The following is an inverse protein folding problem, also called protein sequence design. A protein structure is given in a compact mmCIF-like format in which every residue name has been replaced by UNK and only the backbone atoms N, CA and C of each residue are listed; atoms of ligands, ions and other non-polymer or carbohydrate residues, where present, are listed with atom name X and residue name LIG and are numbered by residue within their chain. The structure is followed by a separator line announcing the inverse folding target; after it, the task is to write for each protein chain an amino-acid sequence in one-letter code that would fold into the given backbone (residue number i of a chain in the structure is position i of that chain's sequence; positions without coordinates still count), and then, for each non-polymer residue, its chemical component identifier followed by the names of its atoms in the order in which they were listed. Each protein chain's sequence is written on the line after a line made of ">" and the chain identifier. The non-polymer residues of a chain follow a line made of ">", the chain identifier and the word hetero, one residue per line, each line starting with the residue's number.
data_IF_214348695654
#
_entry.id   IF_214348695654
#
_cell.length_a   1.000
_cell.length_b   1.000
_cell.length_c   1.000
_cell.angle_alpha   90.00
_cell.angle_beta   90.00
_cell.angle_gamma   90.00
#
_symmetry.space_group_name_H-M   'P 1'
#
loop_
_entity.id
_entity.type
_entity.pdbx_description
1 polymer ?
#
# COMPACT_ATOMS: atom_id res chain seq x y z
N UNK A 1 10.93 9.06 18.42
CA UNK A 1 11.95 9.63 17.30
C UNK A 1 13.01 8.33 17.24
N UNK A 2 13.25 7.76 15.73
CA UNK A 2 13.62 6.98 14.95
C UNK A 2 15.30 6.54 15.45
N UNK A 3 14.94 4.97 15.92
CA UNK A 3 16.45 5.04 16.39
C UNK A 3 17.67 4.64 15.71
N UNK A 4 19.00 5.83 15.77
CA UNK A 4 19.91 5.45 15.11
C UNK A 4 20.85 4.33 15.26
N UNK A 5 21.78 3.28 14.93
CA UNK A 5 22.56 2.66 14.94
C UNK A 5 23.74 3.04 16.22
N UNK A 6 23.79 4.21 16.13
CA UNK A 6 24.71 5.23 17.03
C UNK A 6 23.67 5.48 18.26
N UNK A 7 22.51 5.16 18.22
CA UNK A 7 22.01 5.21 19.68
C UNK A 7 22.37 4.96 21.20
N UNK A 8 22.18 5.26 21.83
CA UNK A 8 22.09 4.13 23.26
C UNK A 8 20.87 3.01 23.20
N UNK A 9 21.49 1.68 23.39
CA UNK A 9 20.49 0.53 24.09
C UNK A 9 19.99 0.44 22.19
N UNK A 10 20.62 0.43 21.24
CA UNK A 10 20.44 0.04 19.30
C UNK A 10 20.40 -1.67 19.79
N UNK A 11 21.22 -2.29 20.85
CA UNK A 11 21.71 -3.66 20.91
C UNK A 11 20.76 -3.97 21.61
N UNK A 12 19.54 -3.32 22.61
CA UNK A 12 19.45 -4.09 23.58
C UNK A 12 17.15 -4.18 22.85
N UNK A 13 17.20 -4.62 22.06
CA UNK A 13 16.12 -5.06 21.28
C UNK A 13 15.47 -6.43 21.97
N UNK A 14 15.79 -7.17 22.88
CA UNK A 14 15.11 -8.19 23.46
C UNK A 14 14.22 -7.54 24.94
N UNK A 15 12.81 -7.57 23.93
CA UNK A 15 11.65 -6.96 25.22
C UNK A 15 10.85 -6.34 24.52
N UNK A 16 9.70 -6.31 24.42
CA UNK A 16 8.57 -5.20 24.27
C UNK A 16 9.50 -3.64 24.35
N UNK A 17 9.11 -2.34 23.59
CA UNK A 17 9.92 -1.60 23.18
C UNK A 17 8.36 -0.31 24.37
N UNK A 18 9.50 -0.10 25.16
CA UNK A 18 8.95 1.14 26.03
C UNK A 18 7.88 2.19 25.21
N UNK A 19 7.23 2.48 26.28
CA UNK A 19 6.07 4.10 25.76
C UNK A 19 4.87 3.80 25.45
N UNK A 20 4.34 4.94 25.43
CA UNK A 20 2.40 4.49 24.13
C UNK A 20 2.26 4.14 23.14
N UNK A 21 1.78 3.72 22.63
CA UNK A 21 1.44 3.16 21.18
C UNK A 21 0.42 3.84 20.38
N UNK A 22 0.68 4.18 19.20
CA UNK A 22 -0.11 4.54 18.41
C UNK A 22 -1.35 4.10 17.82
N UNK A 23 -2.74 4.50 17.56
CA UNK A 23 -3.92 3.86 17.20
C UNK A 23 -3.73 3.10 16.23
N UNK A 24 -3.12 1.73 16.13
CA UNK A 24 -2.99 1.53 15.08
C UNK A 24 -3.09 0.23 15.05
N UNK A 25 -3.14 -0.12 13.70
CA UNK A 25 -3.48 -2.31 13.57
C UNK A 25 -2.34 -2.39 12.32
N UNK A 26 -1.84 -3.71 12.18
CA UNK A 26 -1.62 -4.49 10.68
C UNK A 26 -2.92 -4.47 10.16
N UNK A 27 -3.55 -4.81 8.69
CA UNK A 27 -4.69 -5.07 8.01
C UNK A 27 -4.21 -6.07 6.67
N UNK A 28 -4.74 -7.00 6.48
CA UNK A 28 -4.62 -8.33 6.12
C UNK A 28 -6.14 -8.36 5.17
N UNK A 29 -6.35 -8.74 3.94
CA UNK A 29 -7.14 -8.71 3.19
C UNK A 29 -6.89 -10.30 2.63
N UNK A 30 -7.46 -11.35 3.30
CA UNK A 30 -6.71 -13.28 3.30
C UNK A 30 -7.98 -13.91 2.83
N UNK A 31 -8.19 -14.82 2.09
CA UNK A 31 -8.60 -15.99 2.48
C UNK A 31 -8.33 -16.84 3.47
N UNK A 32 -9.43 -17.89 3.15
CA UNK A 32 -9.25 -19.06 3.93
C UNK A 32 -7.54 -19.57 3.29
N UNK A 33 -7.57 -19.87 2.06
CA UNK A 33 -6.60 -20.80 1.60
C UNK A 33 -5.24 -20.03 1.80
N UNK A 34 -5.63 -18.97 2.28
CA UNK A 34 -4.12 -18.48 2.00
C UNK A 34 -3.37 -18.37 3.64
N UNK A 35 -3.92 -19.25 4.55
CA UNK A 35 -3.62 -19.47 5.83
C UNK A 35 -2.19 -19.35 5.76
N UNK A 36 -0.73 -20.21 5.01
CA UNK A 36 0.06 -20.38 5.07
C UNK A 36 0.97 -19.31 4.78
N UNK A 37 0.66 -19.07 3.76
CA UNK A 37 1.12 -17.61 2.97
C UNK A 37 0.83 -16.54 4.08
N UNK A 38 0.07 -16.51 4.48
CA UNK A 38 -0.06 -14.83 5.38
C UNK A 38 0.95 -15.38 6.37
N UNK A 39 0.72 -16.77 7.43
CA UNK A 39 1.48 -17.39 8.15
C UNK A 39 2.97 -16.99 8.23
N UNK A 40 3.33 -16.82 7.01
CA UNK A 40 5.16 -16.39 6.64
C UNK A 40 4.79 -14.99 6.89
N UNK A 41 4.40 -14.37 6.38
CA UNK A 41 3.85 -12.89 6.55
C UNK A 41 3.96 -12.28 8.11
N UNK A 42 3.08 -12.82 8.39
CA UNK A 42 3.33 -12.59 9.92
C UNK A 42 4.60 -12.95 10.25
N UNK A 43 5.55 -14.23 10.59
CA UNK A 43 6.39 -14.21 11.26
C UNK A 43 7.64 -13.38 10.58
N UNK A 44 7.45 -12.35 9.33
CA UNK A 44 8.59 -11.63 8.57
C UNK A 44 8.14 -10.32 9.70
N UNK A 45 6.95 -10.00 10.03
CA UNK A 45 5.97 -8.92 10.25
C UNK A 45 6.52 -8.62 12.15
N UNK A 46 6.84 -9.64 12.84
CA UNK A 46 6.72 -10.38 13.65
C UNK A 46 8.66 -10.41 14.87
N UNK A 47 8.85 -10.89 13.63
CA UNK A 47 10.39 -10.81 13.66
C UNK A 47 11.31 -9.34 13.54
N UNK A 48 10.85 -9.06 12.52
CA UNK A 48 11.64 -7.41 12.23
C UNK A 48 10.87 -6.13 12.88
N UNK A 49 9.86 -6.51 13.20
CA UNK A 49 9.45 -5.16 14.24
C UNK A 49 8.26 -5.41 15.61
N UNK A 50 7.27 -5.97 15.00
CA UNK A 50 5.74 -6.80 15.75
C UNK A 50 6.03 -6.75 17.40
N UNK A 51 7.07 -8.12 16.55
CA UNK A 51 7.32 -8.67 18.72
C UNK A 51 7.46 -7.68 19.77
N UNK A 52 8.04 -6.33 19.20
CA UNK A 52 8.63 -5.35 20.08
C UNK A 52 7.15 -4.68 20.51
N UNK A 53 6.71 -4.47 19.90
CA UNK A 53 5.50 -2.86 19.86
C UNK A 53 4.40 -3.84 20.08
N UNK A 54 3.70 -4.99 19.73
CA UNK A 54 2.35 -5.98 20.00
C UNK A 54 0.98 -4.52 19.63
N UNK A 55 1.64 -4.54 18.22
CA UNK A 55 0.07 -3.86 17.34
C UNK A 55 -0.58 -5.33 17.05
N UNK A 56 -2.23 -4.51 16.96
CA UNK A 56 -3.26 -5.60 16.97
C UNK A 56 -3.09 -6.00 15.42
N UNK A 57 -3.62 -7.11 14.85
CA UNK A 57 -3.66 -7.11 13.11
C UNK A 57 -5.54 -7.83 13.06
N UNK A 58 -6.17 -6.61 12.04
CA UNK A 58 -7.05 -7.00 11.91
C UNK A 58 -7.16 -7.90 10.49
N UNK A 59 -7.92 -8.77 10.23
CA UNK A 59 -8.10 -9.96 9.05
C UNK A 59 -9.30 -9.30 8.72
N UNK A 60 -9.73 -9.23 6.89
CA UNK A 60 -10.69 -8.99 6.69
C UNK A 60 -10.89 -10.28 5.34
N UNK A 61 -11.97 -10.97 4.93
CA UNK A 61 -12.48 -11.64 3.96
C UNK A 61 -13.57 -11.58 3.27
N UNK A 62 -14.17 -11.79 2.04
CA UNK A 62 -15.37 -12.14 1.73
C UNK A 62 -16.49 -13.13 2.14
N UNK A 63 -16.03 -14.06 3.08
CA UNK A 63 -16.43 -15.39 3.54
C UNK A 63 -15.50 -15.38 5.06
N UNK A 64 -17.12 -16.27 5.77
CA UNK A 64 -16.36 -16.29 6.83
C UNK A 64 -14.88 -17.05 7.32
N UNK A 65 -14.28 -16.27 8.06
CA UNK A 65 -12.47 -17.61 8.27
C UNK A 65 -13.12 -18.29 9.30
N UNK A 66 -12.65 -19.32 9.06
CA UNK A 66 -12.30 -21.38 9.43
C UNK A 66 -12.05 -21.16 10.89
N UNK A 67 -11.72 -22.15 11.32
CA UNK A 67 -11.07 -22.24 13.04
C UNK A 67 -9.91 -22.45 12.74
N UNK A 68 -9.09 -23.00 11.25
CA UNK A 68 -7.91 -23.16 11.27
C UNK A 68 -6.92 -21.29 10.72
N UNK A 69 -7.90 -20.77 10.30
CA UNK A 69 -7.12 -19.67 9.77
C UNK A 69 -6.75 -18.77 11.17
N UNK A 70 -7.83 -18.83 12.15
CA UNK A 70 -8.30 -18.33 13.12
C UNK A 70 -6.96 -18.43 14.12
N UNK A 71 -6.85 -19.85 14.36
CA UNK A 71 -5.87 -20.50 15.04
C UNK A 71 -4.63 -20.28 15.06
N UNK A 72 -3.99 -20.47 13.43
CA UNK A 72 -3.08 -20.52 13.06
C UNK A 72 -2.27 -18.99 13.36
N UNK A 73 -2.92 -17.78 12.56
CA UNK A 73 -2.78 -16.53 13.08
C UNK A 73 -2.64 -15.59 13.86
N UNK A 74 -3.63 -16.15 14.91
CA UNK A 74 -3.28 -15.66 16.58
C UNK A 74 -2.69 -16.54 16.99
N UNK A 75 -2.02 -17.11 16.81
CA UNK A 75 -0.92 -17.91 17.56
C UNK A 75 0.48 -17.23 17.60
N UNK A 76 0.51 -16.69 15.96
CA UNK A 76 1.61 -15.47 15.32
C UNK A 76 2.03 -14.66 16.04
N UNK A 77 0.80 -14.07 15.79
CA UNK A 77 1.05 -12.40 16.51
C UNK A 77 0.41 -12.08 17.86
N UNK A 78 1.54 -11.12 17.98
CA UNK A 78 2.20 -10.97 19.06
C UNK A 78 0.85 -9.91 20.34
N UNK A 79 0.56 -8.89 19.39
CA UNK A 79 -0.71 -8.30 19.62
C UNK A 79 -1.96 -8.66 19.26
N UNK A 80 -3.45 -8.34 19.71
CA UNK A 80 -4.81 -8.94 19.31
C UNK A 80 -5.13 -9.18 18.14
N UNK A 81 -5.94 -10.34 17.70
CA UNK A 81 -6.18 -10.44 16.30
C UNK A 81 -7.63 -10.53 16.72
N UNK A 82 -8.14 -9.79 15.13
CA UNK A 82 -9.53 -9.65 14.99
C UNK A 82 -9.92 -9.70 13.67
N UNK A 83 -11.01 -10.48 13.20
CA UNK A 83 -11.31 -10.84 11.97
C UNK A 83 -12.89 -10.76 11.94
N UNK A 84 -12.82 -10.11 10.67
CA UNK A 84 -13.89 -9.53 10.03
C UNK A 84 -14.30 -10.04 8.88
N UNK A 85 -15.57 -10.47 8.25
CA UNK A 85 -16.27 -10.79 7.01
C UNK A 85 -16.60 -9.32 6.80
N UNK A 86 -16.64 -9.09 5.46
CA UNK A 86 -16.62 -8.24 4.53
C UNK A 86 -18.13 -7.99 3.99
N UNK A 87 -19.11 -7.34 4.38
CA UNK A 87 -20.61 -6.98 3.70
C UNK A 87 -20.41 -7.09 2.24
N UNK A 88 -21.62 -8.02 1.78
CA UNK A 88 -22.07 -8.06 0.40
C UNK A 88 -21.98 -6.99 -0.34
N UNK A 89 -22.21 -5.59 -0.07
CA UNK A 89 -22.39 -4.28 -0.64
C UNK A 89 -21.07 -3.71 -1.03
N UNK A 90 -19.99 -3.90 -0.31
CA UNK A 90 -18.70 -3.62 -0.37
C UNK A 90 -17.60 -5.13 -0.86
N UNK A 91 -18.62 -5.78 -1.51
CA UNK A 91 -18.00 -7.10 -2.58
C UNK A 91 -18.95 -7.51 -3.39
N UNK A 92 -19.66 -6.59 -4.11
CA UNK A 92 -20.74 -6.89 -5.33
C UNK A 92 -20.43 -6.15 -6.25
N UNK A 93 -21.44 -6.26 -7.25
CA UNK A 93 -21.39 -5.58 -8.49
C UNK A 93 -22.29 -4.62 -8.10
N UNK A 94 -22.13 -2.86 -8.03
CA UNK A 94 -23.26 -2.14 -7.59
C UNK A 94 -24.41 -2.45 -8.55
N UNK A 95 -25.47 -1.72 -8.31
CA UNK A 95 -26.87 -1.35 -9.28
C UNK A 95 -26.68 -0.96 -10.51
N UNK A 96 -25.28 0.23 -10.72
CA UNK A 96 -25.39 0.93 -11.75
C UNK A 96 -24.34 0.00 -12.75
N UNK A 97 -24.07 -1.03 -12.96
CA UNK A 97 -23.00 -1.65 -13.40
C UNK A 97 -23.74 -2.15 -14.18
N UNK A 98 -23.62 -2.44 -15.27
CA UNK A 98 -24.15 -3.58 -16.59
C UNK A 98 -22.96 -4.71 -16.61
N UNK A 99 -23.50 -5.39 -16.00
CA UNK A 99 -22.71 -7.30 -15.86
C UNK A 99 -22.54 -7.52 -17.11
N UNK A 100 -23.74 -7.37 -18.07
CA UNK A 100 -23.08 -7.96 -19.35
C UNK A 100 -21.75 -7.48 -20.18
N UNK A 101 -21.75 -5.96 -19.99
CA UNK A 101 -21.02 -5.20 -20.64
C UNK A 101 -19.71 -5.60 -19.71
N UNK A 102 -19.43 -5.70 -18.66
CA UNK A 102 -18.40 -6.08 -17.50
C UNK A 102 -17.84 -7.47 -17.89
N UNK A 103 -18.95 -8.17 -18.36
CA UNK A 103 -18.20 -9.86 -18.73
C UNK A 103 -17.74 -9.80 -19.74
N UNK A 104 -18.13 -9.03 -20.74
CA UNK A 104 -17.33 -8.50 -22.49
C UNK A 104 -16.31 -8.56 -22.25
N UNK A 105 -15.90 -7.45 -21.28
CA UNK A 105 -14.53 -6.92 -20.99
C UNK A 105 -13.48 -7.64 -20.65
N UNK A 106 -13.84 -8.33 -19.58
CA UNK A 106 -13.49 -9.27 -19.20
C UNK A 106 -12.91 -10.58 -20.19
N UNK A 107 -14.09 -11.31 -20.95
CA UNK A 107 -13.62 -12.04 -22.22
C UNK A 107 -12.39 -11.66 -23.02
N UNK A 108 -12.55 -10.14 -23.50
CA UNK A 108 -11.39 -9.30 -24.03
C UNK A 108 -10.61 -9.36 -23.61
N UNK A 109 -9.96 -8.73 -22.40
CA UNK A 109 -8.94 -8.93 -21.59
C UNK A 109 -8.12 -10.10 -21.23
N UNK A 110 -8.71 -11.44 -21.33
CA UNK A 110 -8.64 -12.60 -21.39
C UNK A 110 -7.76 -13.08 -22.58
N UNK A 111 -8.58 -12.83 -23.77
CA UNK A 111 -7.84 -13.39 -24.62
C UNK A 111 -6.77 -12.45 -25.45
N UNK A 112 -6.40 -11.08 -24.63
CA UNK A 112 -5.26 -10.30 -24.75
C UNK A 112 -4.63 -10.14 -23.31
N UNK A 113 -4.42 -11.39 -22.81
CA UNK A 113 -3.91 -11.85 -21.91
C UNK A 113 -2.82 -11.08 -20.68
N UNK A 114 -3.68 -10.24 -20.29
CA UNK A 114 -3.75 -9.02 -19.28
C UNK A 114 -3.86 -9.78 -17.64
N UNK A 115 -2.60 -9.95 -17.33
CA UNK A 115 -2.80 -10.78 -15.72
C UNK A 115 -4.37 -10.33 -15.07
N UNK A 116 -4.54 -11.29 -14.06
CA UNK A 116 -6.03 -10.58 -13.71
C UNK A 116 -6.97 -10.49 -14.82
N UNK A 117 -6.75 -10.29 -15.91
CA UNK A 117 -8.14 -9.47 -17.11
C UNK A 117 -9.28 -10.48 -16.95
N UNK A 118 -9.46 -11.73 -16.75
CA UNK A 118 -10.86 -12.05 -16.59
C UNK A 118 -11.28 -12.55 -15.05
N UNK A 119 -10.25 -11.92 -14.03
CA UNK A 119 -10.72 -12.46 -12.80
C UNK A 119 -12.08 -11.66 -12.16
N UNK A 120 -13.16 -11.69 -11.88
CA UNK A 120 -14.21 -10.96 -11.02
C UNK A 120 -14.00 -10.77 -9.43
N UNK A 121 -13.28 -11.53 -8.83
CA UNK A 121 -12.53 -11.50 -7.56
C UNK A 121 -11.58 -10.61 -7.46
N UNK A 122 -10.67 -10.42 -8.29
CA UNK A 122 -9.73 -9.23 -8.51
C UNK A 122 -10.26 -7.96 -8.61
N UNK A 123 -11.17 -7.36 -9.17
CA UNK A 123 -11.98 -6.88 -9.50
C UNK A 123 -12.27 -6.18 -7.96
N UNK A 124 -13.02 -6.63 -7.73
CA UNK A 124 -13.91 -6.71 -5.91
C UNK A 124 -13.18 -6.24 -5.38
N UNK A 125 -11.52 -6.99 -5.13
CA UNK A 125 -10.70 -6.61 -4.41
C UNK A 125 -10.04 -5.66 -4.63
N UNK A 126 -9.55 -5.14 -5.97
CA UNK A 126 -8.88 -3.55 -6.23
C UNK A 126 -10.01 -2.47 -5.89
N UNK A 127 -11.14 -2.53 -5.66
CA UNK A 127 -12.16 -1.58 -5.41
C UNK A 127 -12.57 -1.88 -3.75
N UNK A 128 -12.15 -3.03 -3.49
CA UNK A 128 -12.76 -2.69 -1.44
C UNK A 128 -11.50 -2.51 -1.24
N UNK A 129 -10.00 -2.56 -1.77
CA UNK A 129 -9.44 -1.79 -1.04
C UNK A 129 -8.89 -0.25 -1.79
N UNK A 130 -9.53 -0.12 -2.52
CA UNK A 130 -9.78 1.63 -2.75
C UNK A 130 -10.92 2.47 -2.37
N UNK A 131 -12.04 1.40 -1.82
CA UNK A 131 -12.67 2.27 -1.16
C UNK A 131 -13.40 1.89 0.48
N UNK A 132 -13.06 0.65 0.77
CA UNK A 132 -13.88 -0.05 1.82
C UNK A 132 -13.07 -0.27 2.93
N UNK A 133 -11.84 -0.84 3.04
CA UNK A 133 -11.45 -1.90 3.77
C UNK A 133 -11.41 -0.49 5.07
N UNK A 134 -11.01 0.80 4.98
CA UNK A 134 -11.07 1.58 5.83
C UNK A 134 -12.73 1.55 6.50
N UNK A 135 -13.27 1.67 6.22
CA UNK A 135 -15.01 2.12 6.49
C UNK A 135 -15.46 0.72 7.22
N UNK A 136 -14.58 -0.24 6.85
CA UNK A 136 -15.05 -1.98 7.83
C UNK A 136 -15.43 -1.66 9.41
N UNK A 137 -16.47 -1.58 10.39
CA UNK A 137 -16.35 -1.63 11.37
C UNK A 137 -15.33 -2.15 12.13
N UNK A 138 -14.01 -3.17 12.41
CA UNK A 138 -13.34 -3.37 12.59
C UNK A 138 -11.75 -2.35 12.58
N UNK A 139 -12.15 -2.15 11.56
CA UNK A 139 -11.47 0.17 10.92
C UNK A 139 -11.25 0.84 11.59
N UNK A 140 -13.07 1.08 11.95
CA UNK A 140 -13.26 2.39 12.83
C UNK A 140 -12.55 2.68 13.85
N UNK A 141 -11.87 1.56 14.84
CA UNK A 141 -11.35 1.65 16.16
C UNK A 141 -9.80 2.37 15.70
N UNK A 142 -9.34 2.28 14.69
CA UNK A 142 -8.07 2.82 14.79
C UNK A 142 -8.03 4.30 13.60
N UNK A 143 -6.83 4.32 14.10
CA UNK A 143 -6.39 5.71 12.87
C UNK A 143 -5.01 5.37 12.22
N UNK A 144 -4.51 4.41 12.34
CA UNK A 144 -3.30 3.88 11.54
C UNK A 144 -3.38 2.63 10.67
N UNK A 145 -2.72 2.37 9.79
CA UNK A 145 -3.20 0.97 9.54
C UNK A 145 -1.65 0.84 8.93
N UNK A 146 -1.27 -0.61 8.93
CA UNK A 146 0.33 -1.05 7.83
C UNK A 146 -0.65 -2.49 7.20
N UNK A 147 -0.78 -2.43 5.92
CA UNK A 147 -1.32 -3.23 5.26
C UNK A 147 -0.31 -4.17 4.89
N UNK A 148 -0.75 -5.71 5.05
CA UNK A 148 0.36 -6.63 5.17
C UNK A 148 -0.40 -7.55 4.37
N UNK A 149 0.24 -8.11 2.96
CA UNK A 149 -0.33 -9.46 1.88
C UNK A 149 0.21 -10.35 2.45
N UNK A 150 -0.19 -11.62 1.67
CA UNK A 150 0.31 -12.55 2.00
C UNK A 150 1.61 -13.21 0.93
N UNK A 151 2.30 -14.08 1.51
CA UNK A 151 3.76 -13.94 0.69
C UNK A 151 4.92 -13.03 0.66
N UNK A 152 4.52 -11.94 1.20
CA UNK A 152 5.69 -10.72 1.79
C UNK A 152 6.83 -11.35 2.53
N UNK A 153 7.95 -10.29 2.14
CA UNK A 153 9.23 -10.45 2.95
C UNK A 153 9.80 -9.36 3.96
N UNK A 154 10.01 -9.13 4.73
CA UNK A 154 10.57 -7.81 5.50
C UNK A 154 12.14 -8.41 5.57
N UNK A 155 13.27 -7.65 5.37
CA UNK A 155 14.66 -7.69 5.13
C UNK A 155 15.24 -7.65 6.41
N UNK A 156 15.05 -6.35 6.57
CA UNK A 156 15.73 -5.25 7.82
C UNK A 156 14.90 -5.34 9.11
N UNK A 157 15.83 -5.10 10.33
CA UNK A 157 15.13 -5.22 11.65
C UNK A 157 14.57 -3.58 11.55
N UNK A 158 13.39 -3.53 12.59
CA UNK A 158 12.43 -2.05 12.02
C UNK A 158 12.65 -1.87 14.09
N UNK A 159 13.95 -1.02 13.70
CA UNK A 159 13.79 -0.28 15.59
C UNK A 159 13.12 0.37 15.97
N UNK A 160 12.36 0.97 15.52
CA UNK A 160 11.29 2.46 15.32
C UNK A 160 10.17 1.90 14.91
N UNK A 161 9.07 2.69 15.97
CA UNK A 161 8.00 2.45 15.89
C UNK A 161 6.98 3.57 14.48
N UNK A 162 6.94 2.70 13.18
CA UNK A 162 6.33 3.53 12.09
C UNK A 162 5.55 4.22 12.19
N UNK A 163 4.50 3.65 12.61
CA UNK A 163 2.88 4.61 13.12
C UNK A 163 3.20 5.83 13.90
N UNK A 164 4.30 5.43 15.25
CA UNK A 164 5.14 7.02 15.04
C UNK A 164 5.65 8.10 14.85
N UNK A 165 6.45 7.16 13.54
CA UNK A 165 7.13 8.08 13.18
C UNK A 165 5.92 8.77 12.12
N UNK A 166 5.18 7.99 11.17
CA UNK A 166 4.09 8.66 10.38
C UNK A 166 3.62 10.22 10.97
N UNK A 167 2.69 9.53 12.12
CA UNK A 167 2.45 10.79 13.32
C UNK A 167 3.29 11.55 13.69
N UNK A 168 4.56 11.76 14.23
CA UNK A 168 4.92 13.01 14.92
C UNK A 168 6.16 13.69 13.59
N UNK A 169 6.13 13.51 12.38
CA UNK A 169 6.80 13.69 11.54
C UNK A 169 5.55 14.49 10.27
N UNK A 170 3.90 14.24 10.60
CA UNK A 170 3.12 14.94 10.01
C UNK A 170 3.40 13.91 8.66
N UNK A 171 3.05 12.94 8.55
CA UNK A 171 3.01 12.12 7.42
C UNK A 171 1.46 11.45 7.56
N UNK A 172 1.05 11.24 6.42
CA UNK A 172 -0.55 10.47 5.58
C UNK A 172 -0.55 9.32 4.79
N UNK A 173 0.77 9.11 4.22
CA UNK A 173 0.89 7.79 3.15
C UNK A 173 2.21 7.56 3.05
N UNK A 174 2.24 6.37 2.94
CA UNK A 174 3.72 5.99 3.03
C UNK A 174 4.06 4.55 1.87
N UNK A 175 4.82 4.17 1.21
CA UNK A 175 5.51 3.31 0.21
C UNK A 175 6.98 2.78 0.80
N UNK A 176 7.25 1.97 0.20
CA UNK A 176 8.24 1.02 -0.07
C UNK A 176 8.70 1.13 -1.59
N UNK A 177 8.04 0.73 -2.66
CA UNK A 177 7.98 0.84 -4.02
C UNK A 177 7.15 0.97 -4.61
N UNK A 178 7.20 1.92 -5.99
CA UNK A 178 6.42 2.77 -6.83
C UNK A 178 7.04 2.29 -8.65
N UNK A 179 6.09 2.09 -9.30
CA UNK A 179 6.13 1.20 -10.34
C UNK A 179 5.17 2.03 -11.65
N UNK A 180 5.74 1.69 -12.92
CA UNK A 180 4.54 1.87 -14.12
C UNK A 180 3.35 1.18 -13.76
N UNK A 181 2.01 1.48 -13.97
CA UNK A 181 0.89 0.58 -13.78
C UNK A 181 1.54 0.44 -15.69
N UNK A 182 0.40 -0.78 -16.40
CA UNK A 182 -0.03 -1.06 -17.30
C UNK A 182 -0.80 -0.46 -17.95
N UNK A 183 -0.73 0.21 -19.37
CA UNK A 183 -1.75 1.29 -19.56
C UNK A 183 -3.07 0.70 -19.96
N UNK A 184 -3.02 -1.14 -20.16
CA UNK A 184 -4.46 -1.17 -21.16
C UNK A 184 -5.26 -1.31 -19.80
N UNK A 185 -4.82 -1.54 -18.85
CA UNK A 185 -5.84 -2.06 -17.19
C UNK A 185 -6.46 -0.44 -16.68
N UNK A 186 -6.03 0.58 -17.24
CA UNK A 186 -6.32 1.88 -17.16
C UNK A 186 -6.50 3.31 -17.47
N UNK A 187 -6.94 2.44 -19.30
CA UNK A 187 -7.20 3.61 -20.06
C UNK A 187 -7.90 5.07 -19.97
N UNK A 188 -8.99 4.76 -19.23
CA UNK A 188 -9.63 5.71 -18.89
C UNK A 188 -9.73 6.33 -17.56
N UNK A 189 -8.65 5.88 -16.59
CA UNK A 189 -8.69 6.40 -15.13
C UNK A 189 -8.60 7.87 -15.17
N UNK A 190 -7.04 8.27 -15.94
CA UNK A 190 -7.15 9.88 -16.05
C UNK A 190 -8.04 10.54 -16.06
N UNK A 191 -8.73 10.47 -17.42
CA UNK A 191 -9.83 10.94 -18.08
C UNK A 191 -11.07 11.10 -16.77
N UNK A 192 -11.00 10.15 -15.92
CA UNK A 192 -11.81 9.92 -14.61
C UNK A 192 -11.47 11.02 -13.61
N UNK A 193 -10.36 10.85 -13.59
CA UNK A 193 -9.61 11.64 -12.54
C UNK A 193 -9.29 13.37 -12.65
N UNK A 194 -9.26 13.42 -14.37
CA UNK A 194 -9.59 14.67 -14.69
C UNK A 194 -10.88 15.36 -15.03
N UNK A 195 -11.95 14.45 -14.77
CA UNK A 195 -13.15 14.89 -14.71
C UNK A 195 -13.46 15.25 -12.83
N UNK A 196 -13.05 14.69 -11.89
CA UNK A 196 -13.15 14.97 -10.78
C UNK A 196 -12.22 15.83 -10.49
N UNK A 197 -10.69 16.67 -10.74
CA UNK A 197 -9.93 17.91 -10.55
C UNK A 197 -11.19 18.68 -11.14
N UNK A 198 -11.65 18.83 -12.19
CA UNK A 198 -12.45 19.71 -12.36
C UNK A 198 -13.97 20.36 -11.73
N UNK A 199 -14.31 19.18 -11.35
CA UNK A 199 -16.18 19.04 -10.38
C UNK A 199 -15.41 19.54 -8.78
N UNK A 200 -14.17 19.45 -8.42
CA UNK A 200 -13.55 19.04 -7.14
C UNK A 200 -12.16 19.79 -6.88
N UNK A 201 -12.39 21.45 -7.70
CA UNK A 201 -10.69 21.81 -7.49
C UNK A 201 -10.66 22.13 -5.92
N UNK A 202 -11.35 22.26 -5.02
CA UNK A 202 -11.61 22.69 -3.46
C UNK A 202 -10.90 21.65 -3.24
N UNK A 203 -10.55 20.30 -3.32
CA UNK A 203 -10.04 18.88 -2.81
C UNK A 203 -8.76 18.93 -3.51
N UNK A 204 -8.06 19.48 -4.39
CA UNK A 204 -6.61 19.47 -5.04
C UNK A 204 -5.95 20.35 -4.08
N UNK A 205 -4.80 19.97 -3.51
CA UNK A 205 -4.00 20.16 -2.49
C UNK A 205 -2.94 21.01 -3.24
N UNK A 206 -2.75 22.33 -2.72
CA UNK A 206 -1.34 23.05 -3.18
C UNK A 206 -0.35 22.83 -2.52
N UNK A 207 0.73 22.76 -3.70
CA UNK A 207 1.98 21.69 -2.98
C UNK A 207 1.91 20.19 -3.06
N UNK A 208 0.81 19.85 -3.74
CA UNK A 208 0.72 18.21 -4.34
C UNK A 208 1.81 17.58 -5.11
N UNK A 209 1.74 16.16 -5.35
CA UNK A 209 3.03 15.58 -5.92
C UNK A 209 2.27 15.60 -7.77
N UNK A 210 1.95 16.46 -7.68
CA UNK A 210 1.36 16.20 -9.46
C UNK A 210 2.69 15.64 -10.33
N UNK A 211 3.72 16.18 -10.23
CA UNK A 211 4.64 16.01 -11.09
C UNK A 211 5.14 14.69 -10.93
N UNK A 212 5.17 13.80 -9.50
CA UNK A 212 4.79 12.47 -9.88
C UNK A 212 4.09 11.77 -10.66
N UNK A 213 2.78 12.11 -10.81
CA UNK A 213 1.61 11.58 -11.63
C UNK A 213 1.70 12.58 -13.26
N UNK A 214 2.51 13.35 -13.48
CA UNK A 214 2.39 13.65 -14.63
C UNK A 214 3.57 14.38 -15.40
N UNK A 215 3.92 14.19 -16.48
CA UNK A 215 4.92 15.20 -17.16
C UNK A 215 4.73 16.43 -17.78
N UNK A 216 3.63 16.60 -17.83
CA UNK A 216 2.92 17.56 -18.74
C UNK A 216 2.16 18.52 -17.52
N UNK A 217 1.81 18.64 -16.98
CA UNK A 217 1.29 19.33 -15.79
C UNK A 217 0.06 19.03 -15.25
N UNK A 218 -0.60 17.50 -15.88
CA UNK A 218 -1.82 17.27 -15.44
C UNK A 218 -2.39 16.47 -16.86
N UNK A 219 -2.20 17.05 -18.07
CA UNK A 219 -2.42 17.06 -19.08
C UNK A 219 -2.81 15.04 -19.70
N UNK A 220 -1.51 14.24 -19.27
CA UNK A 220 -1.86 12.91 -19.10
C UNK A 220 -0.88 12.41 -18.03
N UNK A 221 -1.42 10.97 -17.87
CA UNK A 221 -0.65 10.02 -16.84
C UNK A 221 0.24 9.61 -17.51
N UNK A 222 1.58 9.99 -16.34
CA UNK A 222 2.58 8.98 -16.72
C UNK A 222 2.79 7.55 -16.23
N UNK A 223 1.55 7.16 -15.45
CA UNK A 223 1.44 5.83 -14.69
C UNK A 223 2.24 5.07 -13.68
N UNK A 224 2.95 6.10 -13.00
CA UNK A 224 3.22 6.23 -12.12
C UNK A 224 2.55 6.12 -10.56
N UNK A 225 2.84 4.81 -10.07
CA UNK A 225 2.04 4.27 -8.76
C UNK A 225 3.21 4.06 -7.49
N UNK A 226 2.53 4.32 -6.41
CA UNK A 226 3.14 3.59 -5.12
C UNK A 226 2.49 2.13 -5.33
N UNK A 227 2.90 1.42 -5.06
CA UNK A 227 3.03 -0.19 -5.02
C UNK A 227 2.21 -0.33 -3.69
N UNK A 228 0.68 -0.65 -3.75
CA UNK A 228 -0.04 -0.91 -2.51
C UNK A 228 0.17 -1.92 -1.72
N UNK A 229 0.51 -3.12 -2.10
CA UNK A 229 0.68 -4.02 -0.93
C UNK A 229 1.31 -3.77 0.15
N UNK A 230 2.20 -2.79 0.19
CA UNK A 230 2.49 -2.18 1.21
C UNK A 230 2.42 -1.07 1.50
N UNK A 231 1.74 -0.54 2.33
CA UNK A 231 1.21 0.97 3.10
C UNK A 231 1.74 1.08 4.61
N UNK A 232 1.95 2.58 5.27
CA UNK A 232 1.70 2.47 6.27
C UNK A 232 0.79 4.34 6.20
N UNK A 233 -0.81 4.07 6.12
CA UNK A 233 -1.28 4.90 5.84
C UNK A 233 -2.28 5.90 7.00
N UNK A 234 -2.55 7.10 7.22
CA UNK A 234 -3.35 7.23 7.86
C UNK A 234 -4.84 7.15 7.51
N UNK A 235 -5.89 6.64 8.28
CA UNK A 235 -7.05 5.99 8.17
C UNK A 235 -8.30 7.47 8.07
N UNK A 236 -7.96 8.32 8.67
CA UNK A 236 -8.44 9.78 8.80
C UNK A 236 -8.73 10.87 7.35
N UNK A 237 -7.34 10.65 6.89
CA UNK A 237 -6.94 11.22 5.31
C UNK A 237 -8.12 10.05 4.34
N UNK A 238 -7.80 8.75 4.67
CA UNK A 238 -8.66 7.93 3.52
C UNK A 238 -10.11 8.27 3.79
N UNK A 239 -10.73 8.27 4.98
CA UNK A 239 -11.92 8.62 5.42
C UNK A 239 -12.57 10.55 5.15
N UNK A 240 -10.85 11.02 5.03
CA UNK A 240 -11.80 12.38 4.56
C UNK A 240 -12.67 12.32 3.46
N UNK A 241 -13.90 14.40 3.31
CA UNK A 241 -14.31 14.48 2.27
C UNK A 241 -13.96 13.98 1.06
N UNK A 242 -12.02 14.57 0.89
CA UNK A 242 -11.83 15.09 -0.26
C UNK A 242 -11.54 13.51 -1.18
N UNK A 243 -11.20 12.46 0.00
CA UNK A 243 -11.06 11.06 -0.31
C UNK A 243 -12.21 10.40 -0.81
N UNK A 244 -13.16 10.63 -0.20
CA UNK A 244 -14.59 9.85 -0.14
C UNK A 244 -15.17 10.26 -1.75
N UNK A 245 -15.78 11.92 -1.95
CA UNK A 245 -16.08 11.93 -3.58
C UNK A 245 -14.62 11.76 -4.47
N UNK A 246 -13.54 11.22 -3.75
CA UNK A 246 -12.30 10.84 -5.21
C UNK A 246 -13.10 9.94 -5.62
N UNK A 247 -12.90 9.02 -4.64
CA UNK A 247 -13.58 7.06 -4.72
C UNK A 247 -15.14 7.05 -5.02
N UNK A 248 -15.70 8.05 -5.03
CA UNK A 248 -16.85 7.83 -5.17
C UNK A 248 -17.36 8.07 -6.60
N UNK A 249 -16.66 9.23 -6.72
CA UNK A 249 -16.45 9.81 -8.72
C UNK A 249 -15.94 8.69 -9.55
N UNK A 250 -14.93 7.70 -8.99
CA UNK A 250 -14.21 6.69 -9.56
C UNK A 250 -15.41 5.53 -9.78
N UNK A 251 -16.02 5.11 -8.96
CA UNK A 251 -16.59 4.20 -8.67
C UNK A 251 -17.47 4.03 -9.70
N UNK A 252 -18.37 5.41 -9.45
CA UNK A 252 -19.19 5.90 -10.52
C UNK A 252 -19.21 6.03 -11.98
N UNK A 253 -18.12 6.14 -12.37
CA UNK A 253 -17.48 5.89 -13.93
C UNK A 253 -17.54 4.34 -14.35
N UNK A 254 -17.12 3.09 -13.20
CA UNK A 254 -17.52 1.57 -13.59
C UNK A 254 -16.09 1.34 -13.97
N UNK A 255 -15.29 2.02 -13.67
CA UNK A 255 -13.56 1.13 -14.86
C UNK A 255 -13.33 0.31 -13.80
N UNK A 256 -13.31 0.07 -12.35
CA UNK A 256 -13.40 -1.39 -11.62
C UNK A 256 -13.63 -2.57 -12.37
N UNK A 257 -15.02 -2.27 -13.31
CA UNK A 257 -15.21 -3.13 -13.69
C UNK A 257 -15.47 -3.57 -15.27
N UNK A 258 -15.45 -2.14 -15.88
CA UNK A 258 -15.09 -2.01 -16.81
C UNK A 258 -14.05 -2.21 -17.60
N UNK A 259 -12.98 -1.61 -16.75
CA UNK A 259 -11.55 -2.18 -17.12
C UNK A 259 -10.84 -2.88 -16.13
N UNK A 260 -9.94 -2.22 -15.13
CA UNK A 260 -8.99 -3.16 -14.28
C UNK A 260 -8.18 -2.36 -13.75
N UNK A 261 -9.09 -1.36 -13.21
CA UNK A 261 -8.68 -0.22 -11.99
C UNK A 261 -7.85 -0.93 -10.87
N UNK A 262 -6.49 -1.20 -10.34
CA UNK A 262 -6.18 -0.92 -9.42
C UNK A 262 -6.51 -0.34 -8.37
N UNK A 263 -6.30 -0.73 -6.89
CA UNK A 263 -6.11 -0.16 -5.97
C UNK A 263 -4.50 1.04 -6.14
N UNK A 264 -3.94 0.43 -5.51
CA UNK A 264 -2.62 0.89 -6.39
C UNK A 264 -2.31 2.09 -7.02
N UNK A 265 -2.60 2.67 -8.15
CA UNK A 265 -3.23 3.49 -8.56
C UNK A 265 -3.99 4.51 -8.34
N UNK A 266 -4.93 3.96 -7.71
CA UNK A 266 -6.00 4.91 -7.39
C UNK A 266 -5.47 5.67 -6.00
N UNK A 267 -4.78 5.05 -5.10
CA UNK A 267 -4.46 5.09 -4.07
C UNK A 267 -3.74 6.54 -3.93
N UNK A 268 -2.45 5.79 -5.06
CA UNK A 268 -1.21 7.31 -5.81
C UNK A 268 -1.79 7.95 -6.17
N UNK A 269 -2.72 8.27 -7.28
CA UNK A 269 -3.20 9.26 -7.56
C UNK A 269 -3.78 10.53 -6.52
N UNK A 270 -4.39 9.71 -5.82
CA UNK A 270 -5.55 10.18 -4.10
C UNK A 270 -4.39 10.93 -3.74
N UNK A 271 -3.28 9.85 -3.20
CA UNK A 271 -2.35 10.66 -2.19
C UNK A 271 -1.37 11.82 -3.04
N UNK A 272 -1.29 11.90 -4.61
CA UNK A 272 -0.51 12.73 -5.14
C UNK A 272 -1.56 14.00 -5.66
N UNK A 273 -2.59 13.77 -5.72
CA UNK A 273 -3.87 15.30 -5.75
C UNK A 273 -4.15 15.91 -4.42
N UNK A 274 -4.88 14.87 -2.96
CA UNK A 274 -4.97 15.48 -1.97
C UNK A 274 -4.39 15.90 -1.07
N UNK A 275 -3.13 14.83 -0.81
CA UNK A 275 -2.19 15.66 0.21
C UNK A 275 -1.08 16.50 -0.61
N UNK A 276 -0.08 17.39 0.55
CA UNK A 276 0.83 17.88 -0.14
C UNK A 276 2.04 16.51 0.32
N UNK A 277 2.85 16.81 -1.38
CA UNK A 277 4.05 16.24 -1.33
C UNK A 277 4.54 15.81 0.02
N UNK A 278 5.07 16.84 0.71
CA UNK A 278 5.57 16.33 2.13
C UNK A 278 4.65 15.51 3.23
N UNK A 279 3.62 15.41 2.91
CA UNK A 279 2.57 14.37 3.46
C UNK A 279 2.81 13.03 3.19
N UNK A 280 3.73 12.54 2.11
CA UNK A 280 3.95 11.66 1.52
C UNK A 280 5.30 10.91 1.97
N UNK A 281 5.44 9.82 1.81
CA UNK A 281 6.95 9.25 3.02
C UNK A 281 7.43 7.68 1.89
N UNK A 282 8.71 7.96 1.67
CA UNK A 282 9.23 6.48 1.03
C UNK A 282 9.90 6.07 2.64
N UNK A 283 9.70 4.63 2.99
CA UNK A 283 10.57 4.22 4.01
C UNK A 283 11.67 3.63 3.13
N UNK A 284 12.93 4.04 3.41
CA UNK A 284 14.30 3.42 2.52
C UNK A 284 14.77 2.33 3.71
N UNK A 285 14.41 2.52 4.59
CA UNK A 285 14.60 1.33 5.75
C UNK A 285 13.79 0.24 6.19
N UNK A 286 12.92 -0.08 5.34
CA UNK A 286 11.96 -0.84 5.60
C UNK A 286 11.99 -1.75 4.07
N UNK A 287 12.88 -2.35 4.26
CA UNK A 287 13.19 -3.45 3.19
C UNK A 287 12.23 -4.78 3.19
N UNK A 288 11.91 -4.74 1.96
CA UNK A 288 10.36 -5.50 1.27
C UNK A 288 10.34 -5.87 0.16
N UNK A 289 9.53 -7.50 0.08
CA UNK A 289 9.85 -7.69 -0.98
C UNK A 289 8.15 -8.44 -1.20
N UNK A 290 7.66 -8.53 -2.53
CA UNK A 290 6.52 -9.01 -2.73
C UNK A 290 6.30 -9.25 -4.43
N UNK A 291 6.21 -10.17 -4.46
CA UNK A 291 6.60 -10.91 -5.99
C UNK A 291 5.81 -10.06 -7.34
N UNK A 292 7.15 -9.51 -8.17
CA UNK A 292 8.47 -9.99 -8.17
C UNK A 292 9.35 -8.82 -7.67
N UNK A 293 9.29 -8.34 -6.90
CA UNK A 293 10.37 -6.77 -6.78
C UNK A 293 10.62 -6.83 -5.37
N UNK A 294 11.81 -6.13 -5.13
CA UNK A 294 12.57 -6.31 -4.39
C UNK A 294 12.76 -4.59 -3.79
N UNK A 295 12.58 -4.18 -2.45
CA UNK A 295 13.17 -3.24 -2.21
C UNK A 295 14.09 -3.34 -1.23
N UNK A 296 15.33 -2.89 -1.35
CA UNK A 296 16.36 -3.14 -0.86
C UNK A 296 17.10 -1.53 -0.64
N UNK A 297 17.80 -1.51 0.70
CA UNK A 297 18.40 0.02 1.10
C UNK A 297 19.83 -0.46 0.45
N UNK A 298 19.79 1.17 -0.42
CA UNK A 298 21.25 0.77 -1.34
C UNK A 298 22.70 1.08 -0.83
N UNK A 299 22.62 1.89 0.30
CA UNK A 299 23.69 2.03 1.43
C UNK A 299 24.16 0.66 1.94
N UNK A 300 25.22 0.15 2.07
CA UNK A 300 25.89 -0.67 2.66
C UNK A 300 25.79 -0.31 4.14
N UNK A 301 26.20 0.86 4.42
CA UNK A 301 26.00 0.72 5.84
C UNK A 301 24.56 0.48 6.96
N UNK A 302 23.88 1.27 6.17
CA UNK A 302 22.40 0.75 6.53
C UNK A 302 21.68 0.11 6.90
N UNK A 303 22.56 -1.50 5.49
CA UNK A 303 21.72 -2.83 5.10
C UNK A 303 22.29 -3.15 6.50
N UNK A 304 23.83 -3.12 6.72
CA UNK A 304 24.50 -3.88 7.80
C UNK A 304 24.44 -3.51 9.45
N UNK A 305 24.01 -2.35 9.73
CA UNK A 305 23.17 -1.91 10.27
C UNK A 305 22.04 -2.52 10.88
N UNK A 306 21.16 -2.53 10.16
CA UNK A 306 19.61 -3.11 9.85
C UNK A 306 19.36 -4.88 10.00
N UNK A 307 20.70 -5.25 10.08
CA UNK A 307 20.81 -6.41 9.56
C UNK A 307 20.14 -7.11 8.71
N UNK A 308 20.16 -6.32 7.41
CA UNK A 308 18.95 -6.77 6.40
C UNK A 308 19.71 -8.25 5.54
N UNK A 309 18.86 -9.24 5.39
CA UNK A 309 19.15 -10.17 4.25
C UNK A 309 18.90 -10.07 2.95
N UNK A 310 18.25 -8.72 2.32
CA UNK A 310 18.36 -8.37 0.94
C UNK A 310 19.06 -8.23 0.55
N UNK A 311 19.37 -9.17 -1.44
CA UNK A 311 20.46 -8.96 -2.19
C UNK A 311 20.27 -7.73 -2.71
N UNK A 312 21.11 -6.77 -2.63
CA UNK A 312 21.28 -5.34 -3.30
C UNK A 312 21.30 -5.31 -4.31
N UNK A 313 21.58 -6.09 -5.00
CA UNK A 313 21.38 -6.19 -6.93
C UNK A 313 20.19 -6.86 -7.37
N UNK A 314 19.38 -7.44 -6.43
CA UNK A 314 17.77 -7.03 -6.59
C UNK A 314 16.91 -6.05 -6.24
N UNK A 315 17.66 -4.84 -6.08
CA UNK A 315 16.51 -3.82 -6.31
C UNK A 315 16.21 -3.39 -7.13
N UNK A 316 15.16 -2.92 -6.95
CA UNK A 316 14.02 -2.33 -8.05
C UNK A 316 14.08 -1.01 -8.27
N UNK A 317 14.43 -0.41 -6.87
CA UNK A 317 14.14 1.16 -6.40
C UNK A 317 14.81 1.65 -7.68
N UNK A 318 15.65 1.88 -8.43
CA UNK A 318 16.62 2.16 -9.40
C UNK A 318 16.13 1.88 -10.65
N UNK A 319 15.73 0.96 -10.95
CA UNK A 319 15.85 -0.10 -12.35
C UNK A 319 14.73 1.23 -13.05
N UNK A 320 14.90 1.34 -14.44
CA UNK A 320 13.61 2.25 -15.51
C UNK A 320 12.56 1.98 -15.42
N UNK A 321 12.02 0.94 -14.61
CA UNK A 321 10.17 0.52 -14.69
C UNK A 321 9.52 0.67 -13.47
N UNK A 322 10.51 1.49 -12.32
CA UNK A 322 10.67 1.96 -11.16
C UNK A 322 10.47 3.33 -11.25
N UNK A 323 9.30 4.05 -10.15
CA UNK A 323 9.46 5.33 -10.18
C UNK A 323 10.25 6.47 -8.85
N UNK A 324 11.00 5.49 -8.23
CA UNK A 324 11.37 5.60 -6.82
C UNK A 324 12.48 7.23 -7.23
N UNK A 325 13.17 6.60 -8.51
CA UNK A 325 14.09 7.58 -8.62
C UNK A 325 13.28 9.29 -9.11
N UNK A 326 12.03 9.28 -9.70
CA UNK A 326 10.55 10.44 -9.92
C UNK A 326 10.91 10.73 -8.62
N UNK A 327 10.27 10.16 -7.73
CA UNK A 327 10.08 10.29 -6.44
C UNK A 327 10.99 11.60 -5.90
N UNK A 328 11.86 11.13 -5.92
CA UNK A 328 13.69 11.57 -4.95
C UNK A 328 13.63 12.61 -5.80
N UNK A 329 13.56 12.81 -7.28
CA UNK A 329 13.91 14.43 -8.03
C UNK A 329 13.11 15.51 -7.73
N UNK A 330 11.30 15.24 -7.76
CA UNK A 330 10.18 15.99 -7.60
C UNK A 330 11.05 16.27 -5.93
N UNK A 331 11.16 15.54 -5.19
CA UNK A 331 10.80 16.33 -3.89
C UNK A 331 12.21 17.35 -3.69
N UNK A 332 13.21 16.84 -4.41
CA UNK A 332 14.63 17.50 -4.29
C UNK A 332 15.20 16.86 -3.02
N UNK A 333 15.39 15.31 -3.16
CA UNK A 333 15.71 14.41 -2.25
C UNK A 333 17.00 13.80 -2.95
N UNK A 334 18.24 13.67 -2.15
CA UNK A 334 19.58 12.95 -2.56
C UNK A 334 19.26 11.31 -2.79
N UNK A 335 19.98 11.07 -3.97
CA UNK A 335 19.88 9.92 -4.25
C UNK A 335 20.85 9.18 -3.38
N UNK A 336 20.84 7.96 -3.17
CA UNK A 336 21.53 6.88 -2.31
C UNK A 336 22.84 6.56 -2.84
N UNK A 337 24.16 7.00 -2.10
CA UNK A 337 25.37 6.49 -2.66
C UNK A 337 25.40 4.95 -3.21
N UNK A 338 25.58 4.94 -4.61
CA UNK A 338 25.81 3.84 -4.87
C UNK A 338 24.42 2.91 -5.72
N UNK A 339 23.58 3.61 -6.07
CA UNK A 339 22.59 3.96 -6.91
C UNK A 339 22.83 3.42 -8.13
N UNK A 340 23.19 4.31 -8.89
CA UNK A 340 23.72 4.16 -10.51
C UNK A 340 24.22 2.72 -10.52
N UNK A 341 24.72 1.65 -9.57
CA UNK A 341 25.34 0.66 -9.86
C UNK A 341 23.87 -0.39 -9.76
N UNK A 342 22.79 0.55 -9.57
CA UNK A 342 21.84 -0.57 -9.55
C UNK A 342 20.96 -0.52 -10.39
N UNK A 343 20.91 0.45 -11.85
CA UNK A 343 20.36 0.88 -12.67
C UNK A 343 19.69 0.08 -13.65
N UNK A 344 20.94 -1.24 -13.71
CA UNK A 344 20.63 -2.16 -14.99
C UNK A 344 19.60 -3.59 -14.67
#
# INVERSE_FOLDING_TARGET
>A
MALSPSDQGWNDLLGTAPGPRMNATFVSLARNSDVWEIARSIRQVEDRFNRRYNYDWVFLNDKPFDATFKKVTSSLVSGKTYYGEIPREHWSFPDFIDQDKARKVREDMAQRKIIYGDSVSYRHMCRFESGFFFRQPLMLNYEWYWRVEPSVELFCDIHYDPFRFMAENKKKYSFVLSLYEYEETIPTLWDSVKKFMKNHPEHIAEGNSMAFLSDDGGEKYNKCHFWSNFEVGNLEWLRSKAYIDFFDSLDQDGGFFYERWGDAPVHSIAAGLLLKKEEIHFFNDIAYYHVPFTHCPTGEKTRLDLRCHCNPKDNFDWKGYSCTSRYFEINGLEKPQGYEEQQE
#
